data_IF_085157505682
#
_entry.id   IF_085157505682
#
_cell.length_a   1.000
_cell.length_b   1.000
_cell.length_c   1.000
_cell.angle_alpha   90.00
_cell.angle_beta   90.00
_cell.angle_gamma   90.00
#
_symmetry.space_group_name_H-M   'P 1'
#
loop_
_entity.id
_entity.type
_entity.pdbx_description
1 polymer ?
#
# COMPACT_ATOMS: atom_id res chain seq x y z
N UNK A 1 -4.96 -7.74 -13.65
CA UNK A 1 -5.04 -8.81 -13.02
C UNK A 1 -4.66 -8.75 -11.31
N UNK A 2 -4.74 -9.71 -10.54
CA UNK A 2 -5.20 -9.11 -9.45
C UNK A 2 -3.41 -9.51 -8.73
N UNK A 3 -3.59 -8.65 -7.42
CA UNK A 3 -2.29 -9.16 -7.07
C UNK A 3 -1.59 -10.64 -6.41
N UNK A 4 -2.57 -10.99 -6.32
CA UNK A 4 -2.68 -12.96 -5.33
C UNK A 4 -1.72 -13.53 -6.52
N UNK A 5 -2.52 -13.13 -8.00
CA UNK A 5 -2.11 -13.42 -9.31
C UNK A 5 -0.69 -13.63 -9.41
N UNK A 6 -0.34 -12.44 -9.33
CA UNK A 6 0.97 -12.14 -9.67
C UNK A 6 2.06 -12.67 -8.13
N UNK A 7 1.80 -12.42 -7.14
CA UNK A 7 2.47 -13.53 -6.21
C UNK A 7 2.75 -15.13 -6.46
N UNK A 8 1.66 -15.40 -6.76
CA UNK A 8 1.51 -16.66 -7.13
C UNK A 8 2.70 -17.13 -8.34
N UNK A 9 2.82 -16.38 -8.93
CA UNK A 9 3.60 -16.37 -10.42
C UNK A 9 4.73 -15.94 -9.99
N UNK A 10 5.20 -14.94 -9.18
CA UNK A 10 6.71 -14.86 -8.64
C UNK A 10 6.80 -16.08 -7.78
N UNK A 11 6.07 -16.85 -7.39
CA UNK A 11 6.64 -18.04 -6.04
C UNK A 11 6.79 -19.06 -7.34
N UNK A 12 5.78 -19.31 -8.13
CA UNK A 12 6.22 -20.77 -9.06
C UNK A 12 7.59 -20.05 -9.87
N UNK A 13 7.98 -19.32 -10.47
CA UNK A 13 8.97 -18.81 -10.95
C UNK A 13 10.20 -18.92 -10.07
N UNK A 14 10.20 -18.37 -8.83
CA UNK A 14 11.62 -18.67 -7.54
C UNK A 14 11.87 -19.85 -7.39
N UNK A 15 10.56 -20.95 -7.56
CA UNK A 15 10.77 -22.48 -7.47
C UNK A 15 11.51 -22.76 -8.06
N UNK A 16 11.11 -22.42 -9.19
CA UNK A 16 11.86 -23.21 -10.74
C UNK A 16 12.84 -22.73 -10.37
N UNK A 17 14.00 -22.00 -10.73
CA UNK A 17 15.05 -21.41 -10.48
C UNK A 17 15.98 -21.55 -9.58
N UNK A 18 15.33 -22.69 -8.21
CA UNK A 18 15.94 -24.02 -7.58
C UNK A 18 17.06 -22.99 -6.47
N UNK A 19 16.74 -22.17 -6.24
CA UNK A 19 17.61 -20.81 -5.00
C UNK A 19 16.88 -21.11 -3.95
N UNK A 20 15.49 -21.41 -4.47
CA UNK A 20 14.88 -21.37 -2.70
C UNK A 20 13.68 -22.87 -3.21
N UNK A 21 13.71 -23.42 -1.86
CA UNK A 21 13.07 -24.49 -1.47
C UNK A 21 11.87 -24.02 -1.51
N UNK A 22 10.82 -25.58 -1.95
CA UNK A 22 9.94 -25.48 -2.81
C UNK A 22 8.70 -25.19 -1.53
N UNK A 23 8.93 -24.62 -0.26
CA UNK A 23 8.14 -24.01 0.59
C UNK A 23 8.74 -22.54 0.89
N UNK A 24 9.04 -21.87 -0.14
CA UNK A 24 9.26 -20.50 -0.31
C UNK A 24 8.13 -19.47 0.07
N UNK A 25 8.33 -18.55 0.88
CA UNK A 25 6.58 -18.11 1.59
C UNK A 25 7.16 -16.77 0.45
N UNK A 26 6.06 -16.34 -0.24
CA UNK A 26 5.76 -15.08 -1.16
C UNK A 26 4.67 -13.90 -0.68
N UNK A 27 4.89 -13.12 -0.61
CA UNK A 27 4.01 -12.05 -0.08
C UNK A 27 4.03 -10.27 -1.26
N UNK A 28 2.80 -9.59 -1.05
CA UNK A 28 2.76 -8.17 -1.49
C UNK A 28 2.94 -7.55 0.12
N UNK A 29 3.57 -6.23 -0.37
CA UNK A 29 3.43 -5.17 0.62
C UNK A 29 2.57 -3.89 0.22
N UNK A 30 0.89 -4.49 -0.72
CA UNK A 30 -0.39 -3.57 -0.48
C UNK A 30 -0.78 -4.09 -1.71
N UNK A 31 -2.10 -4.09 -1.70
CA UNK A 31 -2.93 -4.60 -3.02
C UNK A 31 -3.13 -3.61 -3.41
N UNK A 32 -3.17 -4.39 -5.33
CA UNK A 32 -4.14 -3.15 -6.20
C UNK A 32 -4.94 -3.92 -6.82
N UNK A 33 -5.64 -2.61 -6.99
CA UNK A 33 -6.82 -3.38 -7.57
C UNK A 33 -7.11 -3.87 -9.49
N UNK A 34 -7.63 -5.14 -9.85
CA UNK A 34 -7.22 -5.44 -10.90
C UNK A 34 -6.72 -4.86 -12.31
N UNK A 35 -7.64 -3.61 -12.16
CA UNK A 35 -7.33 -2.81 -13.66
C UNK A 35 -6.60 -1.70 -13.14
N UNK A 36 -5.58 -1.96 -11.88
CA UNK A 36 -4.65 -0.75 -11.45
C UNK A 36 -3.22 -1.32 -12.30
N UNK A 37 -2.80 -0.31 -12.28
CA UNK A 37 -1.45 -0.22 -13.02
C UNK A 37 -0.22 0.07 -11.73
N UNK A 38 1.31 0.28 -12.12
CA UNK A 38 2.57 0.34 -11.57
C UNK A 38 2.86 -0.54 -10.15
N UNK A 39 3.21 0.37 -9.22
CA UNK A 39 4.36 -0.66 -8.50
C UNK A 39 3.65 -1.37 -7.59
N UNK A 40 4.37 -2.89 -7.45
CA UNK A 40 3.45 -3.77 -6.94
C UNK A 40 4.89 -4.36 -5.70
N UNK A 41 4.90 -3.79 -4.49
CA UNK A 41 6.55 -4.64 -3.81
C UNK A 41 6.16 -5.69 -3.29
N UNK A 42 7.32 -7.10 -4.02
CA UNK A 42 6.62 -8.30 -3.63
C UNK A 42 7.78 -8.72 -2.91
N UNK A 43 7.49 -9.09 -1.55
CA UNK A 43 8.82 -10.14 -1.37
C UNK A 43 8.59 -11.68 -1.23
N UNK A 44 10.23 -12.03 -0.94
CA UNK A 44 10.18 -13.67 -1.21
C UNK A 44 11.02 -14.15 -0.05
N UNK A 45 10.76 -15.19 0.46
CA UNK A 45 11.23 -15.99 1.58
C UNK A 45 11.32 -15.01 3.28
N UNK A 46 12.58 -14.49 3.61
CA UNK A 46 12.56 -13.86 4.40
C UNK A 46 12.42 -12.64 4.66
N UNK A 47 11.98 -11.53 3.30
CA UNK A 47 11.56 -10.72 3.20
C UNK A 47 10.31 -10.37 3.74
N UNK A 48 9.74 -11.48 3.39
CA UNK A 48 7.65 -11.67 3.72
C UNK A 48 8.08 -10.96 4.90
N UNK A 49 8.68 -11.27 6.09
CA UNK A 49 8.82 -11.18 7.23
C UNK A 49 8.94 -9.38 7.77
N UNK A 50 9.26 -8.59 6.56
CA UNK A 50 10.04 -7.66 6.96
C UNK A 50 8.72 -6.65 6.20
N UNK A 51 7.77 -7.25 5.79
CA UNK A 51 7.01 -5.85 4.34
C UNK A 51 6.37 -4.91 5.76
N UNK A 52 5.92 -5.43 6.81
CA UNK A 52 5.65 -4.43 8.00
C UNK A 52 6.27 -3.18 8.69
N UNK A 53 7.40 -3.61 8.03
CA UNK A 53 8.68 -2.15 8.28
C UNK A 53 8.97 -1.49 7.25
N UNK A 54 8.45 -1.72 6.32
CA UNK A 54 8.55 -0.90 4.90
C UNK A 54 8.00 0.24 5.15
N UNK A 55 8.74 1.88 4.16
CA UNK A 55 7.73 3.17 4.22
C UNK A 55 6.43 2.57 3.67
N UNK A 56 5.62 3.53 4.00
CA UNK A 56 4.24 2.97 3.63
C UNK A 56 3.51 4.40 3.08
N UNK A 57 4.13 5.59 2.76
CA UNK A 57 3.66 6.38 2.06
C UNK A 57 3.52 5.78 0.19
N UNK A 58 2.63 6.02 -0.44
CA UNK A 58 2.18 6.14 -1.41
C UNK A 58 1.93 6.95 -2.66
N UNK A 59 2.13 7.07 -3.55
CA UNK A 59 1.65 7.99 -4.92
C UNK A 59 0.78 7.65 -6.04
N UNK A 60 -0.18 8.11 -6.29
CA UNK A 60 -0.90 7.36 -7.49
C UNK A 60 -1.21 8.67 -8.40
N UNK A 61 -1.47 8.03 -10.06
CA UNK A 61 -2.06 8.79 -10.63
C UNK A 61 -3.07 8.26 -10.79
N UNK A 62 -4.46 9.04 -11.31
CA UNK A 62 -5.90 8.46 -10.99
C UNK A 62 -6.58 9.77 -12.00
N UNK A 63 -7.23 8.70 -12.82
CA UNK A 63 -8.54 9.30 -13.62
C UNK A 63 -9.94 9.21 -12.92
N UNK A 64 -10.13 10.71 -12.60
CA UNK A 64 -12.04 10.67 -11.97
C UNK A 64 -13.04 10.98 -12.83
N UNK A 65 -13.59 10.22 -13.21
CA UNK A 65 -14.57 10.40 -14.33
C UNK A 65 -16.06 10.36 -13.33
N UNK A 66 -16.44 11.98 -13.91
CA UNK A 66 -17.08 13.51 -13.13
C UNK A 66 -18.76 12.94 -13.56
N UNK A 67 -19.81 12.42 -12.66
CA UNK A 67 -21.04 12.53 -13.49
C UNK A 67 -21.78 11.16 -13.38
N UNK A 68 -20.98 10.18 -13.25
CA UNK A 68 -20.97 8.96 -13.28
C UNK A 68 -20.54 7.88 -11.67
N UNK A 69 -22.20 7.04 -11.27
CA UNK A 69 -21.51 6.48 -10.27
C UNK A 69 -21.98 4.91 -10.71
N UNK A 70 -20.66 4.43 -9.52
CA UNK A 70 -20.92 3.04 -10.19
C UNK A 70 -21.01 2.10 -8.70
N UNK A 71 -21.27 0.86 -8.55
CA UNK A 71 -21.13 -0.06 -7.29
C UNK A 71 -20.29 -0.41 -6.85
N UNK A 72 -18.67 -0.22 -7.18
CA UNK A 72 -17.91 -0.44 -6.84
C UNK A 72 -16.65 0.79 -6.50
N UNK A 73 -17.21 1.86 -6.74
CA UNK A 73 -16.59 2.95 -7.16
C UNK A 73 -15.35 3.16 -7.72
N UNK A 74 -15.41 2.04 -8.79
CA UNK A 74 -14.59 2.27 -9.87
C UNK A 74 -15.52 1.62 -11.79
N UNK A 75 -14.68 1.82 -12.86
CA UNK A 75 -15.35 1.61 -14.12
C UNK A 75 -15.40 -0.20 -14.16
N UNK A 76 -15.00 -1.07 -13.35
CA UNK A 76 -15.34 -2.49 -12.54
C UNK A 76 -16.87 -2.62 -12.77
N UNK A 77 -17.13 -1.78 -11.84
CA UNK A 77 -18.92 -1.70 -11.14
C UNK A 77 -20.01 -1.83 -12.00
N UNK A 78 -20.67 -1.58 -11.77
CA UNK A 78 -22.35 -1.60 -12.45
C UNK A 78 -22.54 -0.25 -11.78
N UNK A 79 -22.52 0.43 -13.23
CA UNK A 79 -23.09 1.97 -13.31
C UNK A 79 -25.22 1.67 -12.17
N UNK A 80 -24.41 2.41 -11.24
CA UNK A 80 -25.32 2.99 -10.00
C UNK A 80 -26.38 4.40 -10.51
N UNK A 81 -25.92 5.41 -11.14
CA UNK A 81 -26.07 6.74 -11.68
C UNK A 81 -25.56 7.23 -12.76
N UNK A 82 -26.19 8.19 -13.97
CA UNK A 82 -25.56 8.65 -14.59
C UNK A 82 -26.13 10.11 -14.46
N UNK A 83 -25.33 11.49 -14.49
CA UNK A 83 -25.84 12.73 -14.61
C UNK A 83 -24.66 13.29 -15.29
N UNK A 84 -25.40 13.91 -16.14
CA UNK A 84 -24.50 15.02 -17.12
C UNK A 84 -23.93 16.09 -16.18
N UNK A 85 -22.78 16.40 -15.90
CA UNK A 85 -21.94 17.49 -15.32
C UNK A 85 -20.76 18.51 -16.02
N UNK A 86 -21.73 18.79 -17.42
CA UNK A 86 -20.95 19.70 -17.79
C UNK A 86 -20.64 21.31 -17.27
N UNK A 87 -21.55 21.23 -16.32
CA UNK A 87 -21.13 22.54 -15.30
C UNK A 87 -19.85 22.73 -14.48
N UNK A 88 -19.47 21.30 -14.52
CA UNK A 88 -18.09 20.97 -13.65
C UNK A 88 -16.99 21.49 -14.62
N UNK A 89 -16.29 22.50 -13.96
CA UNK A 89 -14.78 23.34 -14.03
C UNK A 89 -13.61 22.72 -13.67
N UNK A 90 -12.57 22.93 -14.49
CA UNK A 90 -11.00 22.66 -13.47
C UNK A 90 -10.96 23.42 -12.17
N UNK A 91 -11.17 24.47 -12.37
CA UNK A 91 -11.02 25.37 -10.95
C UNK A 91 -12.00 24.75 -9.79
N UNK A 92 -13.19 24.62 -9.89
CA UNK A 92 -14.39 23.45 -9.01
C UNK A 92 -13.54 22.59 -8.67
N UNK A 93 -12.73 21.71 -9.27
CA UNK A 93 -12.42 20.70 -8.60
C UNK A 93 -11.11 20.70 -7.99
N UNK A 94 -10.23 21.60 -8.82
CA UNK A 94 -9.47 22.16 -7.50
C UNK A 94 -9.60 22.84 -6.28
N UNK A 95 -10.68 23.57 -6.24
CA UNK A 95 -11.28 23.83 -5.36
C UNK A 95 -11.67 23.23 -4.01
N UNK A 96 -12.50 21.97 -4.40
CA UNK A 96 -13.22 20.96 -3.79
C UNK A 96 -11.82 19.41 -3.58
N UNK A 97 -11.30 19.13 -4.42
CA UNK A 97 -9.71 18.43 -3.99
C UNK A 97 -8.77 19.08 -2.96
N UNK A 98 -9.08 20.46 -2.66
CA UNK A 98 -8.00 20.97 -1.86
C UNK A 98 -8.54 20.65 -0.37
N UNK A 99 -9.85 20.48 -0.48
CA UNK A 99 -10.62 20.22 1.10
C UNK A 99 -10.36 18.87 1.63
N UNK A 100 -9.60 18.22 0.65
CA UNK A 100 -9.22 16.93 0.76
C UNK A 100 -8.02 16.48 1.61
N UNK A 101 -7.07 17.77 1.38
CA UNK A 101 -5.21 17.19 2.04
C UNK A 101 -5.94 17.35 3.72
N UNK A 102 -4.71 16.72 4.25
CA UNK A 102 -4.69 16.66 5.30
C UNK A 102 -5.26 15.12 6.34
N UNK A 103 -5.24 14.87 7.21
CA UNK A 103 -6.15 14.15 8.26
C UNK A 103 -7.31 14.02 7.98
N UNK A 104 -7.94 12.98 7.83
CA UNK A 104 -9.30 12.82 7.75
C UNK A 104 -9.79 11.27 7.81
N UNK A 105 -11.22 11.24 8.25
CA UNK A 105 -11.75 9.69 8.03
C UNK A 105 -12.13 9.52 6.81
N UNK A 106 -11.64 8.01 6.29
CA UNK A 106 -12.36 7.72 5.24
C UNK A 106 -13.29 6.78 5.37
N UNK A 107 -14.45 6.40 4.68
CA UNK A 107 -15.38 5.33 4.63
C UNK A 107 -14.32 4.50 3.52
N UNK A 108 -14.40 3.31 3.59
CA UNK A 108 -13.61 2.42 2.55
C UNK A 108 -14.78 1.82 1.61
N UNK A 109 -14.25 1.67 0.49
CA UNK A 109 -15.22 0.85 -0.56
C UNK A 109 -15.84 -0.22 -0.21
N UNK A 110 -16.98 -1.01 -0.86
CA UNK A 110 -17.26 -2.09 -0.28
C UNK A 110 -16.64 -3.47 -0.68
N UNK A 111 -16.30 -3.00 -1.97
CA UNK A 111 -14.82 -4.39 -2.46
C UNK A 111 -13.64 -4.08 -1.56
N UNK A 112 -13.57 -4.05 -0.56
CA UNK A 112 -12.39 -3.68 0.23
C UNK A 112 -11.77 -5.39 1.03
N UNK A 113 -10.60 -5.08 1.06
CA UNK A 113 -10.00 -6.69 2.22
C UNK A 113 -10.38 -6.26 3.49
N UNK A 114 -11.23 -5.26 4.00
CA UNK A 114 -11.45 -5.32 4.78
C UNK A 114 -12.47 -6.43 5.81
N UNK A 115 -12.43 -6.74 7.17
CA UNK A 115 -13.18 -7.74 7.21
C UNK A 115 -14.16 -7.00 8.46
N UNK A 116 -15.48 -7.46 8.00
CA UNK A 116 -16.66 -7.53 8.73
C UNK A 116 -17.55 -8.28 9.47
N UNK A 117 -17.39 -9.19 10.62
CA UNK A 117 -17.49 -9.93 11.61
C UNK A 117 -17.04 -11.29 10.60
N UNK A 118 -15.88 -11.11 11.02
CA UNK A 118 -14.81 -12.49 10.65
C UNK A 118 -14.88 -12.50 8.53
N UNK A 119 -15.45 -12.23 8.04
CA UNK A 119 -16.04 -11.49 6.72
C UNK A 119 -15.23 -10.98 5.61
N UNK A 120 -14.48 -10.86 5.02
CA UNK A 120 -13.97 -10.23 3.67
C UNK A 120 -15.12 -9.48 3.36
N UNK A 121 -15.16 -7.96 3.56
CA UNK A 121 -15.73 -6.79 2.82
C UNK A 121 -16.26 -6.96 1.37
N UNK A 122 -15.31 -7.35 0.80
CA UNK A 122 -15.69 -7.96 -1.11
C UNK A 122 -16.54 -9.28 -1.03
N UNK A 123 -16.30 -10.64 0.00
CA UNK A 123 -16.63 -11.62 -0.09
C UNK A 123 -18.38 -11.42 0.29
N UNK A 124 -18.82 -10.68 1.31
CA UNK A 124 -20.14 -10.37 1.80
C UNK A 124 -21.11 -9.33 -0.12
N UNK A 125 -19.88 -8.34 -0.76
CA UNK A 125 -20.31 -7.83 -1.57
C UNK A 125 -20.64 -8.83 -2.78
N UNK A 126 -20.13 -10.08 -2.72
CA UNK A 126 -19.97 -10.77 -4.23
C UNK A 126 -21.25 -11.87 -3.50
N UNK A 127 -21.44 -12.51 -2.51
CA UNK A 127 -22.16 -13.32 -2.32
C UNK A 127 -23.97 -12.30 -2.36
N UNK A 128 -24.20 -11.59 -2.35
CA UNK A 128 -25.26 -10.70 -2.75
C UNK A 128 -25.97 -10.54 -4.56
N UNK A 129 -24.10 -10.82 -5.19
CA UNK A 129 -24.36 -10.45 -6.61
C UNK A 129 -24.94 -11.43 -7.35
N UNK A 130 -24.59 -13.13 -6.86
CA UNK A 130 -25.05 -14.04 -7.25
C UNK A 130 -26.54 -14.48 -7.76
N UNK A 131 -27.62 -13.52 -7.48
CA UNK A 131 -29.01 -13.44 -7.98
C UNK A 131 -29.26 -11.93 -7.52
N UNK A 132 -29.73 -10.61 -8.14
CA UNK A 132 -30.24 -9.49 -7.92
C UNK A 132 -29.67 -8.69 -5.95
N UNK A 133 -28.39 -8.25 -6.36
CA UNK A 133 -28.37 -7.54 -5.15
C UNK A 133 -29.26 -6.40 -4.99
N UNK A 134 -30.30 -6.71 -4.29
CA UNK A 134 -30.84 -5.11 -3.91
C UNK A 134 -29.94 -4.16 -3.50
N UNK A 135 -30.22 -2.79 -4.06
CA UNK A 135 -29.52 -1.54 -3.97
C UNK A 135 -29.37 -1.38 -2.51
N UNK A 136 -30.64 -2.01 -2.01
CA UNK A 136 -30.76 -2.15 -0.18
C UNK A 136 -29.41 -2.89 0.50
N UNK A 137 -29.09 -4.10 -0.01
CA UNK A 137 -27.96 -4.88 0.70
C UNK A 137 -26.93 -4.29 0.61
N UNK A 138 -26.50 -3.33 -0.45
CA UNK A 138 -25.46 -2.52 -0.70
C UNK A 138 -24.79 -1.69 0.22
N UNK A 139 -26.46 -0.78 0.02
CA UNK A 139 -26.69 0.24 1.52
C UNK A 139 -26.21 -0.30 2.77
N UNK A 140 -27.05 -1.06 3.23
CA UNK A 140 -26.74 -1.72 4.37
C UNK A 140 -25.46 -2.18 4.71
N UNK A 141 -24.49 -2.26 3.76
CA UNK A 141 -22.98 -3.03 3.91
C UNK A 141 -21.91 -1.85 4.09
N UNK A 142 -22.87 -0.87 3.38
CA UNK A 142 -21.78 0.75 3.05
C UNK A 142 -21.94 1.18 4.49
N UNK A 143 -22.87 1.33 5.17
CA UNK A 143 -23.85 1.78 6.68
C UNK A 143 -23.02 1.16 7.58
N UNK A 144 -22.44 -0.37 7.60
CA UNK A 144 -21.66 -1.38 8.75
C UNK A 144 -19.69 -0.77 8.33
N UNK A 145 -19.40 0.22 7.43
CA UNK A 145 -18.13 0.49 7.38
C UNK A 145 -17.98 1.71 8.52
N UNK A 146 -16.81 1.24 9.01
CA UNK A 146 -16.09 2.80 10.07
C UNK A 146 -15.22 3.47 9.34
N UNK A 147 -15.33 4.41 9.39
CA UNK A 147 -14.12 5.12 8.64
C UNK A 147 -13.03 4.97 9.50
N UNK A 148 -11.91 5.05 8.63
CA UNK A 148 -10.13 4.77 8.78
C UNK A 148 -9.47 6.32 8.95
N UNK A 149 -8.96 6.12 9.63
CA UNK A 149 -7.60 7.61 9.52
C UNK A 149 -7.01 7.99 8.29
N UNK A 150 -6.68 8.27 7.78
CA UNK A 150 -5.83 8.45 6.58
C UNK A 150 -5.08 9.74 6.74
N UNK A 151 -4.04 9.97 5.65
CA UNK A 151 -3.64 11.11 5.40
C UNK A 151 -3.55 11.48 4.00
N UNK A 152 -3.93 12.56 3.85
CA UNK A 152 -3.45 12.96 2.13
C UNK A 152 -2.52 14.26 2.02
N UNK A 153 -1.09 13.93 1.63
CA UNK A 153 0.10 15.12 1.68
C UNK A 153 -0.65 16.13 0.49
N UNK A 154 -0.68 15.39 -0.59
CA UNK A 154 -1.22 16.28 -2.04
C UNK A 154 -1.96 15.55 -2.79
N UNK A 155 -3.06 16.28 -3.62
CA UNK A 155 -3.60 16.34 -4.45
C UNK A 155 -3.22 17.52 -5.65
N UNK A 156 -3.14 17.30 -6.75
CA UNK A 156 -2.30 17.78 -7.97
C UNK A 156 -3.17 17.59 -9.22
N UNK A 157 -3.83 18.49 -9.52
CA UNK A 157 -4.59 18.22 -11.06
C UNK A 157 -3.47 18.37 -11.99
N UNK A 158 -3.30 16.93 -12.91
CA UNK A 158 -2.37 17.33 -13.85
C UNK A 158 -3.51 17.57 -14.90
N UNK A 159 -4.44 17.37 -15.33
CA UNK A 159 -5.33 17.60 -16.54
C UNK A 159 -6.85 17.62 -16.59
N UNK A 160 -7.14 17.97 -17.05
CA UNK A 160 -8.80 18.63 -17.52
C UNK A 160 -9.43 17.94 -19.12
N UNK A 161 -10.48 17.27 -18.97
CA UNK A 161 -11.18 17.00 -20.12
C UNK A 161 -12.48 17.49 -19.87
N UNK A 162 -13.26 18.51 -20.75
CA UNK A 162 -14.58 18.63 -20.60
C UNK A 162 -15.19 17.83 -21.01
N UNK A 163 -17.13 18.19 -20.73
CA UNK A 163 -17.46 17.35 -21.65
C UNK A 163 -19.21 17.08 -20.82
N UNK A 164 -19.67 16.75 -21.06
CA UNK A 164 -21.19 15.86 -20.52
C UNK A 164 -20.57 14.83 -18.79
N UNK A 165 -19.66 14.07 -19.04
CA UNK A 165 -18.77 13.74 -18.51
C UNK A 165 -17.44 13.68 -18.16
N UNK A 166 -17.35 15.13 -17.05
CA UNK A 166 -16.03 15.48 -17.55
C UNK A 166 -14.86 14.77 -16.97
N UNK A 167 -13.38 14.30 -17.29
CA UNK A 167 -12.61 13.88 -15.94
C UNK A 167 -11.43 14.84 -15.44
N UNK A 168 -11.15 14.80 -14.76
CA UNK A 168 -9.86 14.62 -14.35
C UNK A 168 -8.63 14.18 -13.98
N UNK A 169 -7.45 14.24 -14.28
CA UNK A 169 -6.35 13.54 -14.04
C UNK A 169 -5.64 14.36 -12.81
N UNK A 170 -5.53 13.45 -11.94
CA UNK A 170 -4.56 13.64 -10.30
C UNK A 170 -3.50 13.22 -10.14
N UNK A 171 -2.66 13.69 -9.39
CA UNK A 171 -1.68 12.72 -8.73
C UNK A 171 -1.76 13.38 -6.98
N UNK A 172 -1.60 11.98 -6.48
CA UNK A 172 -2.20 11.80 -5.09
C UNK A 172 -0.73 11.27 -4.23
N UNK A 173 -0.90 12.02 -3.38
CA UNK A 173 0.37 11.60 -2.37
C UNK A 173 -0.30 11.14 -1.00
N UNK A 174 0.00 9.88 -0.45
CA UNK A 174 -1.33 9.45 0.99
C UNK A 174 -0.36 8.30 1.65
N UNK A 175 -0.98 8.52 2.85
CA UNK A 175 -0.93 7.35 3.72
C UNK A 175 -1.27 6.05 3.68
N UNK A 176 -0.62 5.01 3.93
CA UNK A 176 -1.36 3.75 3.82
C UNK A 176 -2.65 3.64 4.43
N UNK A 177 -3.16 2.33 3.18
CA UNK A 177 -5.04 2.39 3.31
C UNK A 177 -5.58 3.26 3.02
N UNK A 178 -4.89 4.63 2.24
CA UNK A 178 -6.00 5.16 1.53
C UNK A 178 -6.68 3.80 0.09
N UNK A 179 -7.96 4.27 0.46
CA UNK A 179 -8.73 4.28 -1.10
C UNK A 179 -8.84 5.27 -2.25
N UNK A 180 -8.37 5.19 -3.37
CA UNK A 180 -8.24 6.23 -4.15
C UNK A 180 -9.91 6.12 -4.73
N UNK A 181 -10.36 4.82 -4.94
CA UNK A 181 -11.97 5.09 -5.07
C UNK A 181 -12.71 5.79 -4.08
N UNK A 182 -12.40 5.56 -3.11
CA UNK A 182 -13.13 6.17 -1.91
C UNK A 182 -12.95 7.56 -2.30
N UNK A 183 -11.76 8.21 -2.29
CA UNK A 183 -11.45 9.44 -2.97
C UNK A 183 -12.47 9.98 -4.26
N UNK A 184 -12.30 9.21 -5.07
CA UNK A 184 -13.18 9.66 -6.34
C UNK A 184 -14.41 9.65 -6.03
N UNK A 185 -15.29 8.69 -5.51
CA UNK A 185 -16.50 9.22 -4.68
C UNK A 185 -16.61 9.77 -4.16
N UNK A 186 -16.13 10.16 -3.04
CA UNK A 186 -16.66 11.58 -1.79
C UNK A 186 -15.93 12.43 -2.61
N UNK A 187 -15.70 12.66 -3.58
CA UNK A 187 -15.04 13.84 -4.12
C UNK A 187 -15.97 13.90 -5.05
N UNK A 188 -17.17 13.46 -6.02
CA UNK A 188 -18.22 13.69 -6.81
C UNK A 188 -19.39 13.90 -5.71
N UNK A 189 -19.63 13.05 -4.06
CA UNK A 189 -20.40 13.98 -3.99
C UNK A 189 -20.44 15.72 -3.17
N UNK A 190 -18.73 15.85 -3.06
CA UNK A 190 -18.60 17.23 -2.61
C UNK A 190 -18.84 17.96 -3.77
N UNK A 191 -18.64 17.59 -5.15
CA UNK A 191 -18.95 18.47 -6.42
C UNK A 191 -20.54 18.30 -6.22
N UNK A 192 -21.00 19.76 -6.28
CA UNK A 192 -22.73 20.05 -5.59
C UNK A 192 -22.67 20.80 -7.14
N UNK A 193 -23.86 21.12 -7.71
CA UNK A 193 -24.38 21.91 -8.68
C UNK A 193 -25.33 23.25 -8.28
N UNK A 194 -26.26 24.05 -8.88
CA UNK A 194 -26.47 25.78 -8.15
C UNK A 194 -27.46 25.23 -6.79
N UNK A 195 -28.48 23.81 -7.19
CA UNK A 195 -29.63 23.34 -6.82
C UNK A 195 -29.05 22.46 -5.60
N UNK A 196 -27.80 22.10 -5.55
CA UNK A 196 -27.25 21.17 -4.12
C UNK A 196 -27.43 20.13 -4.54
N UNK A 197 -27.30 19.10 -5.82
CA UNK A 197 -27.22 18.51 -6.14
C UNK A 197 -25.93 18.04 -6.55
N UNK A 198 -25.26 16.60 -6.00
CA UNK A 198 -23.93 15.93 -5.78
C UNK A 198 -23.52 15.77 -7.71
N UNK A 199 -22.46 16.09 -8.04
CA UNK A 199 -22.69 15.44 -9.34
C UNK A 199 -22.16 13.74 -9.79
N UNK A 200 -21.72 13.47 -8.30
CA UNK A 200 -21.11 12.28 -8.56
C UNK A 200 -20.02 11.60 -9.22
N UNK A 201 -18.91 10.72 -8.89
CA UNK A 201 -17.82 10.67 -9.48
C UNK A 201 -17.18 9.21 -9.38
N UNK A 202 -16.93 7.91 -10.45
CA UNK A 202 -16.15 7.12 -10.43
C UNK A 202 -14.38 7.05 -10.71
N UNK A 203 -14.18 6.45 -10.22
CA UNK A 203 -12.40 5.73 -10.87
C UNK A 203 -12.29 5.42 -12.43
N UNK A 204 -12.01 5.98 -12.80
CA UNK A 204 -11.95 5.73 -14.67
C UNK A 204 -10.13 4.98 -14.58
N UNK A 205 -9.16 5.44 -14.06
CA UNK A 205 -8.12 4.82 -13.90
C UNK A 205 -7.37 5.12 -12.82
N UNK A 206 -6.34 4.15 -12.75
CA UNK A 206 -4.93 4.41 -11.50
C UNK A 206 -3.96 3.88 -11.80
N UNK A 207 -3.29 4.39 -11.56
CA UNK A 207 -1.76 3.70 -11.26
C UNK A 207 -0.67 3.95 -10.51
N UNK A 208 -0.19 3.36 -9.64
CA UNK A 208 0.67 3.52 -8.22
C UNK A 208 1.96 3.67 -8.97
N UNK A 209 2.41 5.08 -8.68
CA UNK A 209 4.28 5.52 -9.25
C UNK A 209 4.98 4.73 -8.14
N UNK A 210 4.27 5.20 -6.88
CA UNK A 210 5.51 4.61 -5.53
C UNK A 210 4.40 3.85 -4.71
N UNK A 211 5.19 2.94 -3.86
CA UNK A 211 4.87 2.37 -3.07
C UNK A 211 6.22 2.01 -1.81
N UNK A 212 6.00 2.96 -0.90
CA UNK A 212 6.85 3.22 0.08
C UNK A 212 8.93 4.17 -0.41
N UNK A 213 9.81 3.15 -0.75
CA UNK A 213 10.80 3.84 -1.07
C UNK A 213 11.02 2.99 -2.67
N UNK A 214 9.72 2.39 -3.42
CA UNK A 214 10.04 2.07 -4.39
C UNK A 214 9.39 2.89 -5.08
N UNK A 215 9.76 3.75 -6.45
CA UNK A 215 8.97 3.97 -7.26
C UNK A 215 9.21 3.03 -9.08
N UNK A 216 8.08 3.86 -9.94
CA UNK A 216 7.96 3.19 -11.14
C UNK A 216 9.67 2.82 -12.03
N UNK A 217 10.57 3.89 -11.69
CA UNK A 217 11.69 3.92 -12.62
C UNK A 217 12.60 2.65 -12.06
N UNK A 218 12.42 2.23 -10.73
CA UNK A 218 12.84 1.59 -9.95
C UNK A 218 12.77 -0.13 -10.80
N UNK A 219 10.97 -0.26 -10.96
CA UNK A 219 10.40 -1.56 -11.32
C UNK A 219 10.94 -1.87 -12.45
N UNK A 220 10.50 -3.10 -13.30
CA UNK A 220 10.89 -4.01 -14.19
C UNK A 220 9.53 -4.14 -14.29
N UNK A 221 9.22 -3.34 -15.41
CA UNK A 221 7.90 -4.00 -16.27
C UNK A 221 7.82 -4.77 -16.40
N UNK A 222 6.80 -5.19 -16.14
CA UNK A 222 5.65 -7.03 -15.86
C UNK A 222 4.39 -6.55 -17.33
N UNK A 223 5.10 -7.08 -18.74
CA UNK A 223 4.39 -7.32 -19.58
C UNK A 223 3.54 -8.22 -19.46
N UNK A 224 2.50 -8.04 -20.37
CA UNK A 224 1.27 -9.34 -20.29
C UNK A 224 1.43 -10.31 -19.57
N UNK A 225 0.68 -11.63 -18.98
CA UNK A 225 1.29 -12.40 -18.50
C UNK A 225 2.00 -13.57 -19.47
N UNK A 226 1.65 -13.27 -20.82
CA UNK A 226 2.65 -14.58 -21.70
C UNK A 226 3.68 -14.21 -21.93
N UNK A 227 4.36 -12.73 -21.83
CA UNK A 227 5.38 -12.49 -22.32
C UNK A 227 6.38 -11.84 -20.81
N UNK A 228 5.36 -12.15 -19.21
CA UNK A 228 6.30 -11.79 -18.12
C UNK A 228 7.03 -13.01 -17.30
N UNK A 229 7.09 -14.10 -18.62
CA UNK A 229 7.91 -15.60 -18.14
C UNK A 229 8.98 -15.45 -17.93
N UNK A 230 9.55 -14.89 -18.92
CA UNK A 230 11.23 -14.94 -19.36
C UNK A 230 11.35 -13.20 -18.88
N UNK A 231 10.66 -12.25 -18.59
CA UNK A 231 11.31 -11.22 -18.42
C UNK A 231 10.97 -11.55 -16.61
N UNK A 232 10.08 -11.75 -16.10
CA UNK A 232 10.52 -12.35 -14.55
C UNK A 232 11.59 -13.17 -14.52
N UNK A 233 12.17 -14.27 -15.77
CA UNK A 233 13.11 -14.99 -15.00
C UNK A 233 14.64 -14.11 -15.05
N UNK A 234 14.43 -13.26 -15.79
CA UNK A 234 15.73 -12.48 -16.14
C UNK A 234 15.71 -11.53 -15.46
N UNK A 235 14.20 -10.80 -14.72
CA UNK A 235 14.43 -9.70 -13.72
C UNK A 235 14.68 -10.81 -12.33
N UNK A 236 14.57 -11.67 -12.22
CA UNK A 236 15.20 -13.01 -10.86
C UNK A 236 16.82 -13.20 -10.66
N UNK A 237 17.08 -13.14 -12.25
CA UNK A 237 18.30 -13.30 -12.03
C UNK A 237 19.63 -12.56 -12.37
N UNK A 238 19.47 -10.62 -12.34
CA UNK A 238 19.97 -10.07 -12.15
C UNK A 238 19.62 -9.01 -11.66
N UNK A 239 20.43 -8.14 -10.59
CA UNK A 239 20.38 -6.87 -9.87
C UNK A 239 18.59 -5.93 -9.41
N UNK A 240 17.72 -6.95 -10.10
CA UNK A 240 16.65 -6.20 -9.72
C UNK A 240 15.90 -6.42 -8.71
N UNK A 241 16.63 -6.79 -7.80
CA UNK A 241 15.92 -7.86 -6.04
C UNK A 241 16.86 -6.87 -5.20
N UNK A 242 15.78 -6.02 -5.13
CA UNK A 242 16.07 -4.93 -3.47
C UNK A 242 16.70 -5.98 -2.34
N UNK A 243 18.03 -6.00 -1.92
CA UNK A 243 18.61 -6.39 -0.43
C UNK A 243 17.29 -6.13 0.80
N UNK A 244 17.22 -7.10 1.87
CA UNK A 244 17.04 -6.87 2.97
C UNK A 244 16.98 -5.21 3.41
N UNK A 245 18.72 -5.26 3.24
CA UNK A 245 19.41 -3.91 3.66
C UNK A 245 19.08 -2.69 3.05
N UNK A 246 18.73 -2.98 1.95
CA UNK A 246 18.40 -1.75 1.46
C UNK A 246 17.15 -0.80 1.48
N UNK A 247 16.29 -2.31 1.49
CA UNK A 247 14.92 -2.28 1.65
C UNK A 247 14.84 -1.41 3.20
N UNK A 248 14.86 -1.54 3.74
CA UNK A 248 15.21 -1.18 5.04
C UNK A 248 16.15 0.14 5.46
N UNK A 249 17.08 0.70 4.79
CA UNK A 249 18.37 1.27 5.16
C UNK A 249 17.26 2.96 5.51
N UNK A 250 16.14 3.08 5.39
CA UNK A 250 15.48 4.31 6.23
C UNK A 250 15.49 3.84 7.82
N UNK A 251 15.64 2.75 8.14
CA UNK A 251 15.87 2.29 9.41
C UNK A 251 16.92 2.94 10.13
N UNK A 252 16.84 3.02 11.35
CA UNK A 252 18.28 3.64 12.42
C UNK A 252 18.69 2.10 12.42
N UNK A 253 19.69 2.14 12.35
CA UNK A 253 21.18 0.87 12.55
C UNK A 253 21.17 0.62 14.00
N UNK A 254 22.01 -0.41 14.57
CA UNK A 254 22.44 -0.38 15.75
C UNK A 254 23.34 -1.64 15.59
N UNK A 255 24.90 -0.98 15.88
CA UNK A 255 25.53 -2.47 15.07
C UNK A 255 26.19 -3.48 16.38
N UNK A 256 26.35 -4.39 16.18
CA UNK A 256 26.54 -5.89 17.30
C UNK A 256 27.52 -6.29 16.80
N UNK A 257 28.43 -6.73 17.97
CA UNK A 257 29.75 -7.73 17.81
C UNK A 257 28.90 -8.70 17.51
N UNK A 258 29.64 -9.38 16.81
CA UNK A 258 29.75 -10.95 15.96
C UNK A 258 29.10 -11.89 16.90
N UNK A 259 29.86 -12.02 18.25
CA UNK A 259 29.36 -12.48 19.08
C UNK A 259 27.60 -12.08 19.74
N UNK A 260 27.15 -11.63 20.26
CA UNK A 260 25.94 -10.38 20.45
C UNK A 260 24.81 -10.51 18.99
N UNK A 261 25.62 -10.56 17.99
CA UNK A 261 24.41 -10.90 16.92
C UNK A 261 24.02 -12.34 17.06
N UNK A 262 25.02 -13.32 17.17
CA UNK A 262 24.76 -14.55 17.01
C UNK A 262 23.79 -14.90 17.82
N UNK A 263 24.20 -14.40 19.25
CA UNK A 263 23.34 -14.46 20.78
C UNK A 263 21.74 -14.56 20.33
N UNK A 264 21.72 -13.14 19.33
CA UNK A 264 20.21 -12.65 18.99
C UNK A 264 19.30 -13.29 18.14
N UNK A 265 20.30 -13.75 17.46
CA UNK A 265 19.99 -15.01 16.00
C UNK A 265 19.68 -16.14 17.18
N UNK A 266 19.50 -16.82 18.29
CA UNK A 266 19.12 -17.83 18.92
C UNK A 266 18.37 -18.01 19.79
N UNK A 267 17.94 -16.41 19.87
CA UNK A 267 16.51 -16.06 20.89
C UNK A 267 17.29 -16.33 22.17
N UNK A 268 18.38 -15.87 22.47
CA UNK A 268 18.97 -16.16 24.46
C UNK A 268 18.39 -15.21 24.66
N UNK A 269 17.93 -14.80 25.97
CA UNK A 269 17.12 -13.67 26.50
C UNK A 269 18.14 -12.44 26.22
N UNK A 270 17.77 -11.52 25.64
CA UNK A 270 19.00 -10.50 25.83
C UNK A 270 18.61 -9.84 27.32
N UNK A 271 19.10 -10.51 28.74
CA UNK A 271 18.68 -9.65 29.77
C UNK A 271 19.46 -8.76 29.81
N UNK A 272 19.19 -7.23 29.71
CA UNK A 272 19.84 -5.74 29.99
C UNK A 272 20.32 -5.29 28.46
N UNK A 273 19.25 -5.31 27.77
CA UNK A 273 19.11 -3.90 26.56
C UNK A 273 19.31 -2.79 26.89
N UNK A 274 19.33 -2.19 28.40
CA UNK A 274 20.11 -1.36 28.66
C UNK A 274 21.16 -0.98 29.04
N UNK A 275 21.77 -2.25 28.74
CA UNK A 275 23.41 -2.06 28.67
C UNK A 275 23.56 -2.41 27.16
N UNK A 276 23.17 -2.62 26.20
CA UNK A 276 23.90 -2.54 24.66
C UNK A 276 23.71 -0.90 24.17
N UNK A 277 24.91 -0.50 24.73
CA UNK A 277 24.97 0.26 23.82
C UNK A 277 25.58 0.12 22.36
N UNK A 278 24.76 0.86 21.29
CA UNK A 278 25.17 1.08 20.17
C UNK A 278 26.23 1.61 19.84
N UNK A 279 27.47 1.37 19.21
CA UNK A 279 28.35 2.36 18.41
C UNK A 279 27.88 2.91 17.47
N UNK A 280 26.78 3.95 17.70
CA UNK A 280 26.09 5.23 17.35
C UNK A 280 27.52 6.40 17.30
N UNK A 281 27.86 7.06 16.83
CA UNK A 281 28.64 8.34 17.04
C UNK A 281 27.86 9.03 17.98
N UNK A 282 28.15 9.24 19.20
CA UNK A 282 27.52 10.03 20.42
C UNK A 282 27.03 9.17 21.73
N UNK A 283 27.08 7.67 21.76
CA UNK A 283 27.07 6.97 22.57
C UNK A 283 25.69 6.88 23.27
N UNK A 284 24.31 6.80 21.69
CA UNK A 284 22.62 6.60 22.07
C UNK A 284 22.45 5.42 22.50
N UNK A 285 21.84 5.21 23.31
CA UNK A 285 21.10 3.88 23.66
C UNK A 285 20.48 3.53 22.83
N UNK A 286 19.85 1.97 22.71
CA UNK A 286 18.91 1.59 21.69
C UNK A 286 17.30 1.75 21.82
N UNK A 287 17.44 1.69 22.86
CA UNK A 287 16.21 2.39 23.38
C UNK A 287 15.78 3.91 23.30
N UNK A 288 16.80 4.72 23.19
CA UNK A 288 16.92 6.05 22.76
C UNK A 288 16.44 6.24 21.11
N UNK A 289 17.59 5.33 20.43
CA UNK A 289 17.92 5.21 18.70
C UNK A 289 16.35 4.73 18.73
N UNK A 290 15.58 3.63 18.87
CA UNK A 290 14.47 3.13 18.82
C UNK A 290 13.19 4.25 19.35
N UNK A 291 13.25 4.77 20.28
CA UNK A 291 12.11 6.25 21.08
C UNK A 291 12.45 7.18 19.35
N UNK A 292 13.43 7.48 18.99
CA UNK A 292 13.48 8.40 17.88
C UNK A 292 13.48 7.62 16.47
N UNK A 293 12.92 6.67 16.16
CA UNK A 293 12.92 6.19 15.05
C UNK A 293 11.40 6.00 14.53
N UNK A 294 10.72 5.95 13.66
CA UNK A 294 9.56 5.65 13.23
C UNK A 294 9.10 4.84 13.52
N UNK A 295 8.14 4.28 14.26
CA UNK A 295 7.12 3.03 14.37
C UNK A 295 7.98 2.56 15.69
N UNK A 296 9.67 3.14 16.28
CA UNK A 296 10.14 2.29 17.16
C UNK A 296 10.63 1.04 16.74
N UNK A 297 11.35 0.95 15.46
CA UNK A 297 12.02 -0.22 14.47
C UNK A 297 13.16 0.03 14.63
N UNK A 298 14.19 -0.41 14.75
CA UNK A 298 15.92 -0.65 14.74
C UNK A 298 16.28 -1.81 13.78
N UNK A 299 17.13 -1.64 12.98
CA UNK A 299 17.80 -2.31 12.24
C UNK A 299 19.14 -2.94 12.90
N UNK A 300 19.28 -3.88 13.36
CA UNK A 300 20.34 -4.56 13.75
C UNK A 300 21.36 -5.04 13.15
N UNK A 301 22.57 -4.46 12.80
CA UNK A 301 23.41 -4.81 11.58
C UNK A 301 24.97 -5.70 12.61
N UNK A 302 25.47 -6.49 12.02
CA UNK A 302 26.88 -7.32 12.50
C UNK A 302 27.74 -7.11 11.84
N UNK A 303 28.48 -6.11 12.79
CA UNK A 303 29.67 -5.85 12.57
C UNK A 303 30.91 -6.61 10.95
N UNK A 304 30.51 -7.93 11.52
CA UNK A 304 31.31 -8.70 10.74
C UNK A 304 31.02 -8.67 9.13
N UNK A 305 30.29 -8.58 8.71
CA UNK A 305 29.44 -8.76 7.45
C UNK A 305 28.69 -7.58 7.13
N UNK A 306 28.54 -6.63 7.57
CA UNK A 306 27.96 -5.42 7.89
C UNK A 306 26.22 -5.89 7.18
N UNK A 307 25.52 -6.43 7.17
CA UNK A 307 24.64 -7.24 6.32
C UNK A 307 23.11 -6.74 8.17
N UNK A 308 22.17 -6.51 7.79
CA UNK A 308 21.02 -7.07 8.54
C UNK A 308 20.90 -8.01 8.66
N UNK A 309 21.06 -8.36 10.38
CA UNK A 309 20.58 -9.25 11.24
C UNK A 309 19.07 -9.93 11.73
N UNK A 310 18.71 -8.27 12.15
CA UNK A 310 17.22 -8.31 12.70
C UNK A 310 16.76 -7.00 12.44
N UNK A 311 15.59 -6.94 12.99
CA UNK A 311 14.89 -5.44 13.12
C UNK A 311 14.06 -5.82 14.24
N UNK A 312 14.20 -4.94 15.38
CA UNK A 312 14.08 -5.06 16.31
C UNK A 312 12.81 -3.80 16.48
N UNK A 313 11.70 -4.45 17.70
CA UNK A 313 11.10 -3.23 18.03
C UNK A 313 10.58 -3.16 18.93
N UNK A 314 11.10 -1.79 19.36
CA UNK A 314 11.69 -0.84 21.22
C UNK A 314 9.97 -0.53 21.65
N UNK A 315 9.92 -0.66 22.77
CA UNK A 315 8.29 -0.39 23.44
C UNK A 315 9.14 -0.18 24.90
N UNK A 316 8.71 1.19 25.22
CA UNK A 316 9.23 1.39 26.76
C UNK A 316 10.43 0.99 27.13
N UNK A 317 11.70 0.89 26.43
CA UNK A 317 12.90 0.69 26.35
C UNK A 317 12.92 -0.78 26.59
N UNK A 318 12.09 -1.61 26.24
CA UNK A 318 12.03 -3.04 26.07
C UNK A 318 12.22 -3.81 24.43
N UNK A 319 12.48 -4.44 24.60
CA UNK A 319 12.32 -5.34 22.82
C UNK A 319 10.90 -5.92 23.02
N UNK A 320 10.12 -5.37 22.45
CA UNK A 320 8.42 -5.96 22.17
C UNK A 320 8.28 -6.95 21.25
N UNK A 321 9.54 -6.94 20.15
CA UNK A 321 9.31 -7.91 19.09
C UNK A 321 10.86 -8.02 18.10
N UNK A 322 10.95 -8.90 18.12
CA UNK A 322 12.16 -9.43 17.12
C UNK A 322 12.11 -10.00 15.84
N UNK A 323 12.24 -9.06 14.41
CA UNK A 323 11.92 -9.97 13.56
C UNK A 323 13.65 -10.49 12.83
N UNK A 324 14.08 -11.83 13.01
CA UNK A 324 15.35 -12.04 11.99
C UNK A 324 15.37 -12.75 10.90
N UNK A 325 16.53 -12.38 10.08
CA UNK A 325 16.88 -12.21 8.74
C UNK A 325 17.08 -13.54 8.40
#
# INVERSE_FOLDING_TARGET
MTSSRVVQIVKREVVKGGEFGRKVKVGHAGTLDPRATGVLTVAVGRATRFIRFLRTEKRYTATLRIGVETDSDDLEGVVTRECAASWVTRSRCEDVLTGFIGEQGQVPPIFSAIRLDGARAYALARSGRSGRSDASEAQALRERLVPRPITINSIDVLAWRGGDFPEVDVAIDCSRGTYIRSIARDFGRALVDGGGAPAGCTLAALERTQCGAFTMDETSALAPIDVARDALQSALAVDAVTSIDDAMSHLRSVRLAPGKARDLRRGDAVEGWAGFYADLPGGVSVAAAAAAAERGAVRVINTADERVHAVACVKEAQIDALVKT
#
